data_IF_856368706000
#
_entry.id   IF_856368706000
#
_cell.length_a   1.000
_cell.length_b   1.000
_cell.length_c   1.000
_cell.angle_alpha   90.00
_cell.angle_beta   90.00
_cell.angle_gamma   90.00
#
_symmetry.space_group_name_H-M   'P 1'
#
loop_
_entity.id
_entity.type
_entity.pdbx_description
1 polymer ?
#
# COMPACT_ATOMS: atom_id res chain seq x y z
N UNK A 1 -20.49 -9.12 8.08
CA UNK A 1 -20.07 -9.44 9.00
C UNK A 1 -18.42 -9.14 9.26
N UNK A 2 -17.97 -8.41 8.03
CA UNK A 2 -16.48 -8.37 7.81
C UNK A 2 -15.85 -6.83 7.85
N UNK A 3 -16.73 -5.92 7.84
CA UNK A 3 -16.15 -4.50 7.92
C UNK A 3 -15.59 -4.28 9.50
N UNK A 4 -16.11 -5.09 10.57
CA UNK A 4 -15.95 -4.79 11.89
C UNK A 4 -14.88 -5.57 12.20
N UNK A 5 -14.46 -6.26 11.72
CA UNK A 5 -12.81 -6.85 11.79
C UNK A 5 -11.74 -6.17 10.77
N UNK A 6 -12.13 -5.44 9.77
CA UNK A 6 -11.31 -5.10 9.31
C UNK A 6 -11.16 -3.60 10.30
N UNK A 7 -11.82 -2.85 10.78
CA UNK A 7 -11.81 -1.98 11.68
C UNK A 7 -11.00 -2.52 12.79
N UNK A 8 -11.39 -3.33 13.34
CA UNK A 8 -10.13 -3.86 14.44
C UNK A 8 -9.32 -4.51 14.38
N UNK A 9 -8.65 -4.79 13.08
CA UNK A 9 -7.20 -5.01 12.38
C UNK A 9 -6.42 -3.49 12.23
N UNK A 10 -7.36 -2.63 12.28
CA UNK A 10 -6.63 -1.27 11.68
C UNK A 10 -6.72 -0.60 13.79
N UNK A 11 -7.61 -0.77 14.36
CA UNK A 11 -7.36 -0.24 15.57
C UNK A 11 -6.10 -1.00 16.19
N UNK A 12 -5.88 -2.14 15.88
CA UNK A 12 -4.18 -2.83 15.95
C UNK A 12 -2.95 -1.56 15.51
N UNK A 13 -3.64 -1.00 14.50
CA UNK A 13 -2.34 -0.39 13.95
C UNK A 13 -2.94 1.37 14.18
N UNK A 14 -3.36 1.38 15.50
CA UNK A 14 -3.76 2.50 15.80
C UNK A 14 -2.44 4.10 15.77
N UNK A 15 -1.42 3.55 16.04
CA UNK A 15 -0.15 4.65 15.69
C UNK A 15 -0.08 5.14 14.40
N UNK A 16 -0.74 3.84 12.99
CA UNK A 16 0.13 4.25 11.58
C UNK A 16 -1.09 5.06 11.50
N UNK A 17 -2.65 4.75 11.82
CA UNK A 17 -3.78 5.06 11.80
C UNK A 17 -4.04 6.88 12.06
N UNK A 18 -3.57 7.44 13.33
CA UNK A 18 -3.44 8.78 13.59
C UNK A 18 -2.52 9.52 12.65
N UNK A 19 -1.59 8.94 11.50
CA UNK A 19 -0.53 9.41 10.68
C UNK A 19 -1.17 9.80 9.10
N UNK A 20 -2.55 9.24 9.19
CA UNK A 20 -2.93 9.67 7.81
C UNK A 20 -3.28 8.34 7.14
N UNK A 21 -3.15 6.81 7.97
CA UNK A 21 -3.15 5.78 6.92
C UNK A 21 -5.20 5.60 6.43
N UNK A 22 -6.03 6.62 7.32
CA UNK A 22 -7.20 6.28 7.01
C UNK A 22 -7.56 7.58 5.76
N UNK A 23 -6.99 8.51 5.55
CA UNK A 23 -7.23 9.22 4.16
C UNK A 23 -6.64 8.43 2.74
N UNK A 24 -5.19 8.45 2.96
CA UNK A 24 -4.81 7.39 2.41
C UNK A 24 -5.48 5.67 1.94
N UNK A 25 -6.22 5.43 2.96
CA UNK A 25 -7.40 4.46 2.48
C UNK A 25 -8.42 4.55 1.69
N UNK A 26 -8.85 5.64 1.75
CA UNK A 26 -10.45 6.18 1.35
C UNK A 26 -9.99 6.58 -0.02
N UNK A 27 -8.21 7.39 -0.21
CA UNK A 27 -8.21 7.31 -1.52
C UNK A 27 -8.21 6.22 -2.69
N UNK A 28 -8.09 5.13 -2.19
CA UNK A 28 -8.22 3.79 -2.77
C UNK A 28 -9.71 3.21 -3.51
N UNK A 29 -10.50 3.75 -2.36
CA UNK A 29 -12.06 3.27 -2.30
C UNK A 29 -12.38 3.42 -3.98
N UNK A 30 -12.12 4.17 -4.60
CA UNK A 30 -12.68 4.54 -5.97
C UNK A 30 -11.76 4.19 -7.06
N UNK A 31 -10.51 3.82 -6.90
CA UNK A 31 -9.58 2.79 -7.84
C UNK A 31 -9.97 1.17 -7.42
N UNK A 32 -11.03 0.22 -6.34
CA UNK A 32 -11.21 -0.53 -6.57
C UNK A 32 -12.92 -0.51 -6.59
N UNK A 33 -13.32 -0.16 -7.20
CA UNK A 33 -14.61 -0.16 -7.16
C UNK A 33 -15.22 -1.29 -7.88
N UNK A 34 -14.65 -1.42 -8.75
CA UNK A 34 -14.36 -3.20 -9.87
C UNK A 34 -14.81 -3.98 -9.65
N UNK A 35 -14.11 -4.10 -8.50
CA UNK A 35 -14.07 -5.56 -7.79
C UNK A 35 -15.14 -6.11 -6.71
N UNK A 36 -15.16 -6.73 -6.51
CA UNK A 36 -16.35 -7.88 -5.53
C UNK A 36 -16.31 -6.63 -4.40
N UNK A 37 -17.45 -6.38 -3.49
CA UNK A 37 -17.64 -5.37 -2.40
C UNK A 37 -16.24 -6.29 -1.25
N UNK A 38 -16.00 -7.48 -1.14
CA UNK A 38 -15.18 -8.00 -0.03
C UNK A 38 -14.08 -8.22 -0.44
N UNK A 39 -13.71 -7.99 -1.58
CA UNK A 39 -12.21 -7.65 -2.03
C UNK A 39 -11.71 -6.31 -1.89
N UNK A 40 -12.86 -5.12 -2.24
CA UNK A 40 -12.89 -3.64 -2.13
C UNK A 40 -11.79 -3.02 -0.92
N UNK A 41 -12.55 -3.43 0.12
CA UNK A 41 -11.91 -2.81 1.53
C UNK A 41 -10.35 -3.51 1.91
N UNK A 42 -10.10 -5.24 1.52
CA UNK A 42 -9.14 -5.77 1.50
C UNK A 42 -7.26 -4.98 0.54
N UNK A 43 -7.86 -4.69 -0.53
CA UNK A 43 -7.50 -4.13 -2.16
C UNK A 43 -6.89 -2.71 -1.26
N UNK A 44 -8.11 -1.82 -1.10
CA UNK A 44 -7.56 -0.01 -0.87
C UNK A 44 -7.16 -0.24 0.54
N UNK A 45 -6.90 -1.12 1.18
CA UNK A 45 -5.88 -1.29 2.54
C UNK A 45 -5.03 -1.86 2.40
N UNK A 46 -4.53 -2.68 1.11
CA UNK A 46 -2.90 -3.30 0.80
C UNK A 46 -2.46 -2.21 0.08
N UNK A 47 -3.70 -1.54 -0.65
CA UNK A 47 -2.65 -0.12 -1.43
C UNK A 47 -1.77 0.82 -0.20
N UNK A 48 -2.85 1.16 0.67
CA UNK A 48 -2.99 2.41 1.77
C UNK A 48 -1.44 1.98 2.40
N UNK A 49 -1.87 0.43 2.97
CA UNK A 49 -0.48 -0.21 3.50
C UNK A 49 0.65 0.24 2.45
N UNK A 50 0.93 -0.70 1.33
CA UNK A 50 1.72 -0.29 0.63
C UNK A 50 2.37 0.98 0.26
N UNK A 51 1.29 2.16 0.17
CA UNK A 51 2.00 3.32 0.27
C UNK A 51 2.46 4.23 1.14
N UNK A 52 1.92 3.63 2.48
CA UNK A 52 2.49 4.24 4.10
C UNK A 52 3.73 3.69 4.06
N UNK A 53 3.91 1.81 3.99
CA UNK A 53 5.33 1.88 4.35
C UNK A 53 6.90 2.25 3.44
N UNK A 54 6.46 2.61 1.93
CA UNK A 54 7.07 3.30 1.25
C UNK A 54 7.57 4.85 1.48
N UNK A 55 6.61 5.05 2.56
CA UNK A 55 6.79 6.79 2.45
C UNK A 55 7.71 6.79 4.02
N UNK A 56 7.44 5.90 5.16
CA UNK A 56 7.66 5.49 6.37
C UNK A 56 9.26 4.99 5.89
N UNK A 57 9.71 4.56 4.95
CA UNK A 57 10.80 4.26 4.29
C UNK A 57 12.04 5.34 4.08
N UNK A 58 11.56 6.45 3.74
CA UNK A 58 12.15 7.43 3.44
C UNK A 58 12.76 7.68 1.80
N UNK A 59 12.66 6.75 1.32
CA UNK A 59 13.11 6.43 0.10
C UNK A 59 13.40 7.87 -0.77
N UNK A 60 14.75 7.85 -1.08
CA UNK A 60 15.05 8.91 -1.56
C UNK A 60 15.70 10.26 -1.29
N UNK A 61 15.55 10.12 0.50
CA UNK A 61 15.83 11.00 1.25
C UNK A 61 17.06 10.23 2.44
N UNK A 62 17.20 10.92 3.72
CA UNK A 62 17.77 10.46 4.77
C UNK A 62 17.03 9.46 5.18
N UNK A 63 17.79 7.89 5.77
CA UNK A 63 17.31 7.29 6.28
C UNK A 63 16.56 7.04 7.31
N UNK A 64 15.44 6.63 7.86
CA UNK A 64 14.52 7.13 8.54
C UNK A 64 15.50 6.14 9.91
N UNK A 65 14.17 6.36 11.23
CA UNK A 65 14.58 6.27 12.38
C UNK A 65 14.50 4.16 12.32
N UNK A 66 15.31 3.55 12.58
CA UNK A 66 15.10 2.22 13.14
C UNK A 66 13.50 1.77 13.11
N UNK A 67 13.00 2.49 14.07
CA UNK A 67 11.82 1.94 14.64
C UNK A 67 10.77 2.92 13.55
N UNK A 68 10.57 3.47 12.52
CA UNK A 68 10.20 3.88 11.52
C UNK A 68 10.10 3.36 10.29
N UNK A 69 11.53 2.17 9.81
CA UNK A 69 11.98 1.65 9.31
C UNK A 69 11.06 0.15 9.64
N UNK A 70 11.18 -0.39 10.84
CA UNK A 70 10.22 -1.44 11.16
C UNK A 70 9.05 -1.42 10.93
N UNK A 71 8.24 -0.26 10.50
CA UNK A 71 6.87 0.23 11.09
C UNK A 71 6.74 0.31 9.59
N UNK A 72 7.41 0.81 8.34
CA UNK A 72 7.45 0.69 6.67
C UNK A 72 7.12 -1.07 6.57
N UNK A 73 8.83 -1.98 7.39
CA UNK A 73 8.62 -2.84 6.45
C UNK A 73 7.08 -4.40 7.03
N UNK A 74 6.60 -3.90 8.24
CA UNK A 74 5.47 -4.35 8.73
C UNK A 74 4.46 -3.65 7.38
N UNK A 75 4.00 -2.63 7.42
CA UNK A 75 3.11 -2.54 6.37
C UNK A 75 3.19 -2.91 4.89
N UNK A 76 4.39 -2.91 4.61
CA UNK A 76 4.99 -3.43 3.05
C UNK A 76 4.66 -5.55 3.26
N UNK A 77 4.71 -6.09 3.95
CA UNK A 77 4.72 -7.24 4.53
C UNK A 77 3.25 -7.57 4.46
N UNK A 78 2.40 -6.78 5.54
CA UNK A 78 1.26 -6.99 5.39
C UNK A 78 0.32 -6.41 4.12
N UNK A 79 0.67 -5.35 3.27
CA UNK A 79 -0.17 -5.26 2.16
C UNK A 79 -0.17 -6.31 1.30
N UNK A 80 1.36 -6.85 1.08
CA UNK A 80 2.03 -7.88 0.28
C UNK A 80 1.02 -9.28 0.54
N UNK A 81 0.65 -9.25 1.79
CA UNK A 81 0.04 -10.90 2.33
C UNK A 81 -1.76 -10.34 1.70
N UNK A 82 -1.96 -9.45 1.98
CA UNK A 82 -3.51 -9.10 1.38
C UNK A 82 -3.52 -9.03 -0.14
N UNK A 83 -2.61 -8.59 -0.80
CA UNK A 83 -2.57 -8.69 -1.98
C UNK A 83 -2.20 -10.56 -2.88
N UNK A 84 -1.53 -10.85 -2.16
CA UNK A 84 -1.60 -12.81 -2.39
C UNK A 84 -2.34 -13.29 -2.10
N UNK A 85 -3.32 -13.07 -1.17
CA UNK A 85 -4.50 -13.90 -0.65
C UNK A 85 -5.70 -13.07 -1.61
N UNK A 86 -5.96 -12.27 -1.79
CA UNK A 86 -7.06 -11.62 -2.22
C UNK A 86 -6.90 -10.86 -4.18
N UNK A 87 -5.72 -10.61 -4.14
CA UNK A 87 -5.98 -9.71 -5.66
C UNK A 87 -5.33 -11.26 -6.81
N UNK A 88 -6.20 -10.60 -7.96
CA UNK A 88 -5.38 -11.67 -9.10
C UNK A 88 -3.99 -11.16 -9.66
N UNK A 89 -3.04 -12.40 -10.05
CA UNK A 89 -1.77 -12.22 -10.17
C UNK A 89 -1.03 -10.75 -10.96
N UNK A 90 -1.85 -10.58 -11.95
CA UNK A 90 -1.91 -9.05 -12.64
C UNK A 90 -1.77 -8.19 -12.19
N UNK A 91 -2.09 -7.50 -10.63
CA UNK A 91 -2.21 -7.17 -10.07
C UNK A 91 -1.42 -7.09 -8.77
N UNK A 92 -1.10 -8.20 -8.39
CA UNK A 92 0.35 -8.62 -7.69
C UNK A 92 1.25 -8.20 -8.26
N UNK A 93 1.87 -8.29 -9.63
CA UNK A 93 2.63 -8.19 -10.39
C UNK A 93 2.71 -6.47 -10.91
N UNK A 94 2.09 -5.65 -11.04
CA UNK A 94 2.05 -4.70 -10.99
C UNK A 94 1.98 -3.63 -9.63
N UNK A 95 1.76 -4.45 -8.95
CA UNK A 95 2.16 -3.95 -7.58
C UNK A 95 3.80 -3.80 -7.09
N UNK A 96 4.04 -5.13 -7.50
CA UNK A 96 5.43 -5.39 -7.38
C UNK A 96 6.32 -4.44 -8.47
N UNK A 97 5.82 -4.35 -9.19
CA UNK A 97 6.85 -3.67 -10.66
C UNK A 97 6.71 -2.30 -10.05
N UNK A 98 5.29 -1.23 -9.38
CA UNK A 98 5.75 -0.53 -8.90
C UNK A 98 6.31 -0.24 -7.53
N UNK A 99 6.50 -0.42 -6.87
CA UNK A 99 7.50 -0.93 -5.81
C UNK A 99 8.68 -0.78 -6.41
N UNK A 100 9.18 -1.61 -7.10
CA UNK A 100 10.74 -1.81 -7.87
C UNK A 100 10.65 -0.56 -8.64
N UNK A 101 10.09 0.09 -9.69
CA UNK A 101 10.18 1.59 -10.05
C UNK A 101 10.80 2.60 -8.90
N UNK A 102 9.64 2.76 -8.23
CA UNK A 102 10.04 3.56 -6.77
C UNK A 102 11.64 3.29 -5.99
N UNK A 103 11.93 2.05 -5.60
CA UNK A 103 13.32 2.12 -5.24
C UNK A 103 14.11 2.46 -5.84
N UNK A 104 14.42 1.96 -7.49
CA UNK A 104 15.37 1.72 -8.25
C UNK A 104 15.10 3.64 -8.50
N UNK A 105 13.62 4.27 -8.76
CA UNK A 105 14.59 6.17 -8.73
C UNK A 105 14.98 6.49 -7.89
N UNK A 106 14.83 5.93 -6.73
CA UNK A 106 15.35 6.72 -5.49
C UNK A 106 16.75 6.09 -5.29
N UNK A 107 17.12 5.43 -5.79
CA UNK A 107 18.69 4.43 -5.51
C UNK A 107 19.57 5.48 -6.71
N UNK A 108 18.69 5.86 -8.08
CA UNK A 108 19.36 6.39 -8.87
C UNK A 108 19.48 7.99 -8.27
N UNK A 109 18.55 8.14 -7.25
CA UNK A 109 18.92 9.77 -7.18
C UNK A 109 17.71 10.94 -8.32
N UNK A 110 17.23 9.90 -8.80
CA UNK A 110 15.92 10.63 -9.62
C UNK A 110 14.80 11.13 -8.85
N UNK A 111 13.75 11.74 -9.38
CA UNK A 111 13.02 12.19 -8.80
C UNK A 111 11.62 11.06 -8.98
N UNK A 112 11.50 10.26 -7.59
CA UNK A 112 10.78 9.15 -7.87
C UNK A 112 8.98 9.53 -8.82
N UNK A 113 8.52 8.31 -8.97
CA UNK A 113 7.33 8.68 -10.09
C UNK A 113 5.84 8.61 -8.89
N UNK A 114 5.15 9.16 -8.97
CA UNK A 114 4.10 9.49 -8.47
C UNK A 114 3.51 8.02 -7.82
N UNK A 115 4.34 7.81 -6.39
CA UNK A 115 3.39 6.07 -5.63
C UNK A 115 2.06 5.85 -5.66
N UNK A 116 1.18 7.24 -5.56
CA UNK A 116 -0.14 6.84 -5.71
C UNK A 116 -0.57 6.48 -6.91
N UNK A 117 -0.38 7.07 -7.98
CA UNK A 117 -0.60 7.03 -9.32
C UNK A 117 -0.28 5.37 -9.91
N UNK A 118 0.64 5.46 -9.65
CA UNK A 118 1.32 4.12 -10.03
C UNK A 118 0.20 2.22 -9.23
N UNK A 119 0.23 2.89 -8.26
CA UNK A 119 -0.68 1.77 -7.17
C UNK A 119 -2.39 1.86 -7.76
N UNK A 120 -2.83 3.05 -8.08
CA UNK A 120 -3.86 2.72 -8.43
C UNK A 120 -4.20 2.55 -9.90
N UNK A 121 -3.19 2.64 -10.83
CA UNK A 121 -2.64 1.76 -11.89
C UNK A 121 -2.78 0.14 -11.48
N UNK A 122 -1.87 0.08 -10.79
CA UNK A 122 -1.88 -1.37 -10.54
C UNK A 122 -3.38 -1.97 -10.32
N UNK A 123 -3.96 -1.37 -9.72
CA UNK A 123 -5.46 -1.94 -9.28
C UNK A 123 -6.23 -1.98 -10.57
N UNK A 124 -5.83 -1.29 -11.55
CA UNK A 124 -6.72 -1.90 -13.02
C UNK A 124 -5.61 -2.78 -14.18
N UNK A 125 -4.64 -3.42 -13.27
CA UNK A 125 -3.50 -4.15 -14.63
C UNK A 125 -4.88 -5.49 -14.20
N UNK A 126 -5.16 -5.46 -16.17
CA UNK A 126 -6.42 -6.54 -16.79
C UNK A 126 -4.83 -7.84 -17.25
N UNK A 127 -5.13 -8.56 -17.60
CA UNK A 127 -4.15 -9.58 -18.26
C UNK A 127 -4.84 -8.97 -19.87
#
# INVERSE_FOLDING_TARGET
MSVHLLDRELDRLEGLWSDGLSETYRSYLDAVDHFDPELRAKLALAAALIESGIRLQGVGGRAAPPTTLLMGDLCLARGSRLLADNAPLPVQVAFARAIEATSAAAAAEQAPPALRQLLRKSLTATL
#
